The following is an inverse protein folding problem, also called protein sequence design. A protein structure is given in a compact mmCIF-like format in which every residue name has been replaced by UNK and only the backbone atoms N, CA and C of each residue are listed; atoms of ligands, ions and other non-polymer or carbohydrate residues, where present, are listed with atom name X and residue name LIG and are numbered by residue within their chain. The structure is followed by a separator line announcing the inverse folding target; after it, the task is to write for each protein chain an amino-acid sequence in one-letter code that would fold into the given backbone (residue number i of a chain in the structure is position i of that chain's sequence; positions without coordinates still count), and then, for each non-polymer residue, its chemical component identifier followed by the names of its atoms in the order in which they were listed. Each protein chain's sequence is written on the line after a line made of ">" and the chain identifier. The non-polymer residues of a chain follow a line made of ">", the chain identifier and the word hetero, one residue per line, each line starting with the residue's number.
data_IF_928768599346
#
_entry.id   IF_928768599346
#
_cell.length_a   1.000
_cell.length_b   1.000
_cell.length_c   1.000
_cell.angle_alpha   90.00
_cell.angle_beta   90.00
_cell.angle_gamma   90.00
#
_symmetry.space_group_name_H-M   'P 1'
#
loop_
_entity.id
_entity.type
_entity.pdbx_description
1 polymer ?
#
# COMPACT_ATOMS: atom_id res chain seq x y z
N UNK A 1 -7.81 22.18 -22.29
CA UNK A 1 -7.48 22.51 -20.92
C UNK A 1 -5.77 22.51 -20.49
N UNK A 2 -5.95 23.84 -19.86
CA UNK A 2 -4.67 24.45 -19.28
C UNK A 2 -3.73 23.16 -18.28
N UNK A 3 -2.79 22.81 -19.01
CA UNK A 3 -2.14 21.72 -18.01
C UNK A 3 -2.11 21.83 -16.98
N UNK A 4 -2.01 23.35 -15.90
CA UNK A 4 -2.88 23.65 -14.85
C UNK A 4 -3.55 23.15 -14.18
N UNK A 5 -4.97 22.97 -14.52
CA UNK A 5 -6.05 22.42 -14.10
C UNK A 5 -6.16 21.37 -14.53
N UNK A 6 -5.07 20.61 -15.04
CA UNK A 6 -5.09 18.86 -15.00
C UNK A 6 -4.57 18.41 -13.66
N UNK A 7 -3.32 19.46 -13.50
CA UNK A 7 -2.34 19.30 -12.38
C UNK A 7 -3.38 19.30 -10.89
N UNK A 8 -3.72 20.21 -10.93
CA UNK A 8 -4.77 20.50 -9.72
C UNK A 8 -6.16 19.15 -9.58
N UNK A 9 -6.65 18.67 -10.02
CA UNK A 9 -7.64 17.76 -10.02
C UNK A 9 -6.50 16.19 -10.16
N UNK A 10 -5.50 16.18 -10.37
CA UNK A 10 -4.66 14.87 -10.15
C UNK A 10 -4.10 14.98 -8.53
N UNK A 11 -3.98 16.40 -8.24
CA UNK A 11 -3.71 16.53 -6.96
C UNK A 11 -4.30 15.98 -6.02
N UNK A 12 -5.54 16.54 -6.30
CA UNK A 12 -6.88 16.02 -5.60
C UNK A 12 -7.22 14.85 -5.53
N UNK A 13 -7.04 13.99 -6.57
CA UNK A 13 -7.49 12.26 -7.13
C UNK A 13 -6.25 11.97 -5.73
N UNK A 14 -4.59 12.11 -5.84
CA UNK A 14 -3.83 12.12 -4.90
C UNK A 14 -4.41 12.04 -3.52
N UNK A 15 -4.57 13.06 -2.64
CA UNK A 15 -5.14 13.64 -2.12
C UNK A 15 -6.06 12.37 -1.06
N UNK A 16 -7.26 12.74 -1.86
CA UNK A 16 -8.32 12.04 -1.60
C UNK A 16 -7.61 10.02 -1.34
N UNK A 17 -7.03 9.54 -2.52
CA UNK A 17 -6.94 8.36 -2.25
C UNK A 17 -5.88 7.90 -1.13
N UNK A 18 -4.95 8.91 -0.82
CA UNK A 18 -4.27 8.81 0.51
C UNK A 18 -4.68 9.02 1.77
N UNK A 19 -5.52 9.89 1.49
CA UNK A 19 -6.70 9.69 2.54
C UNK A 19 -7.44 8.18 3.49
N UNK A 20 -8.02 7.91 2.05
CA UNK A 20 -9.13 6.55 1.77
C UNK A 20 -7.80 5.57 2.55
N UNK A 21 -6.67 5.46 2.00
CA UNK A 21 -5.53 4.37 2.87
C UNK A 21 -5.07 4.80 3.68
N UNK A 22 -5.15 5.99 4.42
CA UNK A 22 -4.97 6.11 5.84
C UNK A 22 -6.39 5.78 6.59
N UNK A 23 -7.16 6.42 6.65
CA UNK A 23 -8.09 6.11 7.30
C UNK A 23 -8.75 3.94 7.15
N UNK A 24 -8.44 3.65 6.18
CA UNK A 24 -8.84 2.23 5.95
C UNK A 24 -7.38 1.84 7.40
N UNK A 25 -6.48 2.37 6.89
CA UNK A 25 -5.37 1.71 7.91
C UNK A 25 -5.95 1.89 9.89
N UNK A 26 -6.10 3.28 9.78
CA UNK A 26 -6.74 3.19 11.21
C UNK A 26 -7.77 2.46 11.69
N UNK A 27 -8.92 2.41 10.51
CA UNK A 27 -10.38 1.97 10.78
C UNK A 27 -10.07 0.00 11.11
N UNK A 28 -8.73 -0.52 10.86
CA UNK A 28 -8.21 -1.76 10.98
C UNK A 28 -7.33 -1.86 12.16
N UNK A 29 -7.11 -1.02 12.54
CA UNK A 29 -5.75 -0.58 13.60
C UNK A 29 -6.28 -1.62 14.83
N UNK A 30 -7.38 -1.87 14.84
CA UNK A 30 -7.98 -2.48 15.55
C UNK A 30 -7.51 -4.60 15.64
N UNK A 31 -7.30 -4.68 14.49
CA UNK A 31 -7.03 -5.86 14.21
C UNK A 31 -5.16 -5.95 14.27
N UNK A 32 -4.64 -7.05 14.58
CA UNK A 32 -3.19 -7.24 14.65
C UNK A 32 -2.68 -7.83 12.60
N UNK A 33 -1.91 -6.92 12.17
CA UNK A 33 -1.57 -6.91 11.15
C UNK A 33 -2.56 -7.62 10.27
N UNK A 34 -3.34 -7.57 10.16
CA UNK A 34 -4.40 -7.25 8.83
C UNK A 34 -4.74 -5.75 8.26
N UNK A 35 -4.10 -5.60 7.06
CA UNK A 35 -3.97 -4.40 6.36
C UNK A 35 -4.65 -4.72 4.92
N UNK A 36 -5.24 -3.61 4.63
CA UNK A 36 -6.00 -3.83 2.87
C UNK A 36 -5.10 -2.74 2.70
N UNK A 37 -4.57 -2.35 3.22
CA UNK A 37 -3.35 -1.29 2.37
C UNK A 37 -2.89 -1.44 0.95
N UNK A 38 -2.27 -2.98 1.38
CA UNK A 38 -1.60 -3.92 0.36
C UNK A 38 -2.36 -4.21 -1.40
N UNK A 39 -3.82 -4.56 -1.01
CA UNK A 39 -4.85 -4.16 -1.89
C UNK A 39 -5.08 -3.18 -2.81
N UNK A 40 -5.28 -1.59 -1.52
CA UNK A 40 -5.09 -0.39 -2.52
C UNK A 40 -4.06 -0.08 -3.28
N UNK A 41 -2.86 -0.69 -2.61
CA UNK A 41 -1.50 -0.05 -3.42
C UNK A 41 -1.33 -1.00 -4.96
N UNK A 42 -1.86 -1.75 -5.08
CA UNK A 42 -1.67 -2.98 -6.25
C UNK A 42 -2.73 -2.08 -7.16
N UNK A 43 -4.52 -1.93 -6.31
CA UNK A 43 -5.42 -1.28 -7.14
C UNK A 43 -4.81 -0.15 -7.50
N UNK A 44 -4.56 1.25 -6.88
CA UNK A 44 -3.97 2.20 -7.45
C UNK A 44 -3.01 2.08 -8.37
N UNK A 45 -2.13 1.15 -8.40
CA UNK A 45 -1.13 1.09 -9.28
C UNK A 45 -1.57 0.72 -10.51
N UNK A 46 -2.68 0.10 -10.69
CA UNK A 46 -3.16 -0.75 -11.71
C UNK A 46 -3.78 0.15 -12.26
N UNK A 47 -4.13 1.16 -12.03
CA UNK A 47 -5.45 1.69 -12.31
C UNK A 47 -5.27 3.57 -12.73
N UNK A 48 -4.16 4.10 -11.72
CA UNK A 48 -3.43 5.40 -11.88
C UNK A 48 -1.97 5.20 -12.41
N UNK A 49 -0.87 3.67 -11.84
CA UNK A 49 0.52 4.19 -12.80
C UNK A 49 0.76 4.46 -12.06
N UNK A 50 2.57 4.06 -12.37
CA UNK A 50 3.36 3.96 -10.82
C UNK A 50 3.70 5.65 -10.33
N UNK A 51 3.55 6.90 -11.15
CA UNK A 51 4.01 7.95 -10.45
C UNK A 51 3.11 8.70 -9.19
N UNK A 52 1.81 8.19 -9.91
CA UNK A 52 0.39 8.72 -8.75
C UNK A 52 0.71 7.76 -7.41
N UNK A 53 0.92 6.66 -8.03
CA UNK A 53 0.97 5.72 -6.44
C UNK A 53 1.91 5.86 -5.56
N UNK A 54 3.01 6.34 -6.26
CA UNK A 54 3.92 6.26 -5.43
C UNK A 54 4.10 7.75 -5.14
N UNK A 55 3.53 8.89 -5.19
CA UNK A 55 3.21 9.68 -4.33
C UNK A 55 1.82 9.53 -3.32
N UNK A 56 1.04 8.71 -3.85
CA UNK A 56 0.65 8.60 -2.42
C UNK A 56 0.77 7.32 -1.49
N UNK A 57 1.57 6.91 -1.91
CA UNK A 57 2.40 5.85 -0.83
C UNK A 57 2.78 6.76 0.19
N UNK A 58 3.79 8.24 -0.56
CA UNK A 58 4.79 8.72 0.53
C UNK A 58 3.86 9.77 1.35
N UNK A 59 2.58 9.96 0.78
CA UNK A 59 1.73 10.90 1.98
C UNK A 59 1.36 10.10 2.56
N UNK A 60 0.79 8.88 2.60
CA UNK A 60 0.70 7.77 3.24
C UNK A 60 1.47 7.29 4.09
N UNK A 61 2.84 6.94 4.16
CA UNK A 61 3.74 7.11 4.48
C UNK A 61 3.90 8.50 5.84
N UNK A 62 4.25 9.32 5.42
CA UNK A 62 4.27 10.41 6.05
C UNK A 62 3.37 10.84 7.38
N UNK A 63 2.36 11.21 6.67
CA UNK A 63 0.66 11.32 7.31
C UNK A 63 0.26 10.37 8.86
N UNK A 64 0.68 8.71 8.53
CA UNK A 64 1.11 7.57 9.19
C UNK A 64 1.52 7.63 10.24
N UNK A 65 2.81 8.14 9.97
CA UNK A 65 3.79 8.47 10.79
C UNK A 65 3.53 9.73 12.11
N UNK A 66 3.14 10.80 11.44
CA UNK A 66 2.79 11.88 12.19
C UNK A 66 1.37 11.78 12.87
N UNK A 67 0.32 10.94 12.48
CA UNK A 67 -1.12 10.94 12.84
C UNK A 67 -1.42 9.32 13.63
N UNK A 68 -0.96 8.64 13.76
CA UNK A 68 -0.99 7.33 14.12
C UNK A 68 -1.32 7.03 16.06
N UNK A 69 -2.30 6.49 16.15
CA UNK A 69 -2.96 6.50 17.20
C UNK A 69 -2.23 6.24 18.63
N UNK A 70 -1.29 4.89 17.66
CA UNK A 70 0.00 4.39 18.70
C UNK A 70 1.32 4.95 18.82
N UNK A 71 1.30 6.47 18.85
CA UNK A 71 2.56 7.21 18.64
C UNK A 71 2.97 7.38 17.23
N UNK A 72 3.91 8.08 17.09
CA UNK A 72 5.23 8.02 15.62
C UNK A 72 5.86 6.75 15.80
N UNK A 73 5.81 6.25 14.61
CA UNK A 73 6.92 5.05 14.47
C UNK A 73 7.88 5.71 14.34
N UNK A 74 9.00 4.38 15.59
CA UNK A 74 10.27 5.41 15.65
C UNK A 74 10.60 6.21 14.83
N UNK A 75 11.33 7.17 13.96
CA UNK A 75 11.95 7.79 13.27
C UNK A 75 12.76 6.87 11.85
N UNK A 76 13.31 5.86 12.86
CA UNK A 76 14.10 4.59 12.16
C UNK A 76 13.62 3.61 11.28
N UNK A 77 12.34 3.69 11.28
CA UNK A 77 11.35 2.75 10.64
C UNK A 77 11.35 3.64 9.24
N UNK A 78 10.62 4.84 9.09
CA UNK A 78 10.42 5.14 8.17
C UNK A 78 10.83 5.15 6.60
N UNK A 79 12.05 4.51 6.88
CA UNK A 79 12.82 4.35 5.32
C UNK A 79 12.48 3.25 4.71
N UNK A 80 12.96 1.92 6.20
CA UNK A 80 12.02 0.63 5.92
C UNK A 80 10.73 0.44 5.51
N UNK A 81 9.62 1.42 6.16
CA UNK A 81 8.18 1.39 6.13
C UNK A 81 8.50 2.22 4.06
N UNK A 82 8.71 2.79 4.04
CA UNK A 82 8.48 3.91 2.68
C UNK A 82 9.35 2.96 1.43
N UNK A 83 10.83 2.15 1.91
CA UNK A 83 11.12 1.44 0.52
C UNK A 83 10.18 -0.18 0.85
N UNK A 84 9.52 -0.57 1.69
CA UNK A 84 8.58 -1.74 1.64
C UNK A 84 7.22 -1.51 0.70
N UNK A 85 6.40 -0.38 0.99
CA UNK A 85 5.69 0.31 0.04
C UNK A 85 5.59 0.32 -1.53
N UNK A 86 7.15 1.20 -1.33
CA UNK A 86 7.18 1.55 -2.84
C UNK A 86 7.68 0.17 -4.13
N UNK A 87 7.95 -0.84 -3.08
CA UNK A 87 8.45 -1.81 -3.58
C UNK A 87 7.17 -2.17 -4.27
N UNK A 88 6.28 -2.46 -4.21
CA UNK A 88 4.70 -2.89 -4.72
C UNK A 88 4.85 -2.35 -6.04
N UNK A 89 4.60 -0.77 -6.11
CA UNK A 89 4.08 -0.16 -7.17
C UNK A 89 5.40 -0.10 -8.44
N UNK A 90 6.90 -0.22 -7.80
CA UNK A 90 8.11 -0.86 -8.28
C UNK A 90 7.46 -2.27 -9.31
N UNK A 91 7.38 -3.04 -8.66
CA UNK A 91 7.19 -4.44 -9.01
C UNK A 91 5.92 -4.92 -10.02
N UNK A 92 4.95 -4.06 -9.74
CA UNK A 92 3.72 -4.36 -10.64
C UNK A 92 3.82 -3.31 -11.99
N UNK A 93 4.97 -2.27 -11.51
CA UNK A 93 4.94 -1.36 -12.89
C UNK A 93 5.93 -1.95 -14.20
N UNK A 94 7.04 -3.15 -13.47
CA UNK A 94 8.34 -3.42 -14.23
C UNK A 94 8.10 -4.72 -14.62
N UNK A 95 8.30 -5.61 -13.42
CA UNK A 95 8.10 -7.19 -13.62
C UNK A 95 6.87 -7.63 -14.16
N UNK A 96 5.76 -7.21 -13.31
CA UNK A 96 4.49 -8.13 -13.08
C UNK A 96 3.19 -6.48 -13.88
N UNK A 97 4.08 -6.02 -15.00
CA UNK A 97 2.81 -4.99 -15.93
C UNK A 97 1.78 -5.79 -16.63
N UNK A 98 2.28 -6.57 -16.97
CA UNK A 98 0.88 -7.27 -18.27
C UNK A 98 0.39 -8.35 -17.02
N UNK A 99 0.54 -8.61 -16.04
CA UNK A 99 0.02 -9.85 -15.16
C UNK A 99 -1.23 -8.69 -14.78
N UNK A 100 -2.38 -9.70 -15.29
CA UNK A 100 -3.67 -9.16 -15.11
C UNK A 100 -4.62 -10.31 -14.21
N UNK A 101 -4.77 -11.24 -13.82
CA UNK A 101 -4.67 -12.29 -13.42
C UNK A 101 -4.41 -12.14 -11.77
N UNK A 102 -5.73 -12.13 -11.55
CA UNK A 102 -6.15 -12.05 -9.90
C UNK A 102 -5.10 -12.63 -8.51
N UNK A 103 -5.45 -14.38 -9.32
CA UNK A 103 -4.51 -15.44 -8.35
C UNK A 103 -3.20 -14.94 -7.91
N UNK A 104 -2.20 -14.16 -9.37
CA UNK A 104 -1.02 -13.98 -9.74
C UNK A 104 -0.53 -12.44 -8.77
N UNK A 105 -1.74 -11.38 -8.51
CA UNK A 105 -1.48 -10.63 -8.02
C UNK A 105 -1.85 -10.79 -6.34
N UNK A 106 -2.60 -11.75 -5.97
CA UNK A 106 -2.91 -12.25 -4.39
C UNK A 106 -1.81 -13.25 -4.19
N UNK A 107 -1.41 -13.72 -5.11
CA UNK A 107 -0.11 -14.58 -4.85
C UNK A 107 1.15 -13.59 -4.14
N UNK A 108 1.63 -12.67 -5.28
CA UNK A 108 2.26 -11.21 -4.47
C UNK A 108 1.97 -10.39 -3.42
N UNK A 109 0.41 -10.31 -3.05
CA UNK A 109 0.14 -9.80 -2.00
C UNK A 109 1.01 -11.11 -0.65
N UNK A 110 0.51 -11.85 -0.84
CA UNK A 110 0.92 -13.05 -0.03
C UNK A 110 2.52 -12.97 0.11
N UNK A 111 3.86 -12.60 -0.69
CA UNK A 111 5.09 -12.62 -0.56
C UNK A 111 5.53 -11.59 -0.31
N UNK A 112 4.85 -10.22 -0.66
CA UNK A 112 5.07 -9.31 -0.05
C UNK A 112 4.68 -8.91 1.81
N UNK A 113 3.91 -9.82 2.14
CA UNK A 113 3.98 -9.91 3.86
C UNK A 113 5.33 -10.46 4.32
N UNK A 114 6.08 -11.38 3.54
CA UNK A 114 7.08 -11.53 4.44
C UNK A 114 8.04 -10.69 3.93
N UNK A 115 8.56 -10.07 2.67
CA UNK A 115 8.74 -9.00 2.43
C UNK A 115 8.89 -7.78 3.14
N UNK A 116 7.81 -7.51 3.49
CA UNK A 116 7.56 -6.22 4.19
C UNK A 116 7.74 -6.41 5.73
N UNK A 117 8.04 -7.57 6.54
CA UNK A 117 8.34 -8.10 7.72
C UNK A 117 10.06 -7.74 7.63
N UNK A 118 10.80 -8.61 6.55
CA UNK A 118 11.89 -8.68 6.53
C UNK A 118 12.23 -7.11 6.25
N UNK A 119 11.90 -6.15 5.67
CA UNK A 119 12.32 -4.65 5.42
C UNK A 119 12.40 -4.05 7.19
N UNK A 120 12.06 -4.56 7.79
CA UNK A 120 12.04 -4.17 9.48
C UNK A 120 12.51 -4.63 9.90
N UNK A 121 12.56 -6.07 10.08
CA UNK A 121 13.53 -6.78 10.77
C UNK A 121 15.01 -6.19 11.20
N UNK A 122 16.26 -5.77 10.37
CA UNK A 122 16.78 -4.87 10.52
C UNK A 122 17.32 -3.91 11.65
N UNK A 123 16.47 -3.19 11.30
CA UNK A 123 15.81 -1.96 12.13
C UNK A 123 15.58 -2.09 13.55
N UNK A 124 14.79 -3.06 13.48
CA UNK A 124 14.09 -3.72 14.77
C UNK A 124 15.28 -4.23 15.52
N UNK A 125 15.74 -5.26 15.36
CA UNK A 125 17.15 -5.50 15.89
C UNK A 125 18.32 -4.95 16.36
N UNK A 126 18.20 -3.63 15.23
CA UNK A 126 19.23 -2.32 16.16
C UNK A 126 18.62 -1.66 16.74
N UNK A 127 17.73 -1.08 17.19
CA UNK A 127 16.88 -0.54 17.93
C UNK A 127 16.72 -1.39 19.21
N UNK A 128 16.08 -2.27 19.57
CA UNK A 128 15.43 -3.28 20.26
C UNK A 128 16.84 -4.23 21.23
N UNK A 129 17.92 -4.26 20.12
CA UNK A 129 18.68 -5.27 20.82
C UNK A 129 19.08 -6.62 20.69
N UNK A 130 17.56 -7.12 20.05
CA UNK A 130 17.30 -8.68 20.18
C UNK A 130 17.94 -9.06 19.32
N UNK A 131 18.36 -10.20 19.00
CA UNK A 131 19.04 -11.16 18.15
C UNK A 131 18.48 -11.25 16.98
N UNK A 132 19.16 -11.69 15.90
CA UNK A 132 18.32 -11.53 14.61
C UNK A 132 16.81 -12.93 14.44
N UNK A 133 17.59 -13.85 14.71
CA UNK A 133 17.22 -15.06 14.80
C UNK A 133 15.59 -14.98 15.88
N UNK A 134 15.71 -15.01 17.00
CA UNK A 134 14.92 -14.72 17.73
C UNK A 134 13.44 -13.81 17.69
N UNK A 135 14.19 -12.67 17.04
CA UNK A 135 13.06 -11.22 16.43
C UNK A 135 12.11 -12.21 15.22
N UNK A 136 13.09 -12.98 14.46
CA UNK A 136 12.38 -13.57 13.09
C UNK A 136 11.38 -14.56 13.59
N UNK A 137 11.37 -15.07 14.95
CA UNK A 137 10.70 -16.65 15.17
C UNK A 137 9.76 -15.86 15.39
N UNK A 138 9.50 -14.70 16.30
CA UNK A 138 8.75 -13.92 16.71
C UNK A 138 7.54 -13.12 15.75
N UNK A 139 8.22 -13.07 14.59
CA UNK A 139 7.77 -11.66 13.97
C UNK A 139 7.14 -12.66 12.54
N UNK A 140 7.29 -13.93 12.31
CA UNK A 140 7.17 -14.81 11.70
C UNK A 140 5.67 -15.09 11.33
N UNK A 141 4.60 -14.99 12.66
CA UNK A 141 3.45 -15.36 12.93
C UNK A 141 3.26 -13.88 12.19
N UNK A 142 3.48 -12.76 12.31
CA UNK A 142 3.14 -11.89 11.78
C UNK A 142 3.02 -11.79 10.39
N UNK A 143 3.70 -12.04 9.95
CA UNK A 143 4.38 -12.20 8.37
C UNK A 143 3.05 -12.84 7.55
N UNK A 144 3.16 -14.14 8.51
CA UNK A 144 1.86 -14.79 7.62
C UNK A 144 0.45 -14.28 7.95
N UNK A 145 0.22 -13.60 9.15
CA UNK A 145 -1.20 -13.60 9.24
C UNK A 145 -1.34 -12.25 8.52
N UNK A 146 -0.54 -11.47 8.31
CA UNK A 146 -0.10 -10.46 6.97
C UNK A 146 -0.47 -11.29 5.45
N UNK A 147 0.80 -11.48 5.57
CA UNK A 147 0.64 -12.32 3.95
C UNK A 147 -0.94 -13.44 3.55
N UNK A 148 -1.19 -14.35 4.50
CA UNK A 148 -2.82 -15.02 3.96
C UNK A 148 -4.06 -13.70 4.30
N UNK A 149 -3.96 -12.45 4.80
CA UNK A 149 -4.39 -11.83 4.99
C UNK A 149 -4.74 -10.75 3.51
N UNK A 150 -3.41 -9.71 3.09
CA UNK A 150 -3.02 -9.99 1.86
C UNK A 150 -3.56 -10.41 0.22
N UNK A 151 -3.33 -11.97 0.59
CA UNK A 151 -3.64 -13.15 -0.44
C UNK A 151 -5.26 -12.80 -0.30
N UNK A 152 -5.80 -13.41 0.60
CA UNK A 152 -7.75 -13.11 0.59
C UNK A 152 -8.26 -11.48 0.39
N UNK A 153 -7.55 -10.73 0.59
CA UNK A 153 -8.26 -9.72 0.45
C UNK A 153 -8.56 -9.08 -1.34
N UNK A 154 -6.95 -9.51 -1.79
CA UNK A 154 -6.62 -9.22 -3.20
C UNK A 154 -7.49 -10.36 -3.62
N UNK A 155 -7.81 -11.37 -3.41
CA UNK A 155 -8.11 -12.26 -4.29
C UNK A 155 -10.23 -12.26 -4.57
N UNK A 156 -10.23 -11.49 -3.07
CA UNK A 156 -11.98 -11.24 -3.22
C UNK A 156 -12.04 -9.75 -3.57
N UNK A 157 -11.67 -9.14 -3.46
CA UNK A 157 -11.92 -7.66 -3.01
C UNK A 157 -11.41 -6.74 -4.47
N UNK A 158 -9.98 -7.13 -5.26
CA UNK A 158 -9.57 -6.77 -6.38
C UNK A 158 -10.40 -6.61 -7.69
N UNK A 159 -11.33 -7.22 -8.23
CA UNK A 159 -11.87 -7.70 -9.12
C UNK A 159 -13.09 -6.09 -8.76
N UNK A 160 -13.84 -6.51 -7.73
CA UNK A 160 -15.00 -5.16 -7.87
C UNK A 160 -14.24 -3.93 -7.44
N UNK A 161 -13.31 -3.80 -6.79
CA UNK A 161 -13.22 -2.14 -6.29
C UNK A 161 -12.12 -2.19 -8.15
N UNK A 162 -11.67 -3.02 -8.45
CA UNK A 162 -11.10 -2.47 -9.71
C UNK A 162 -12.40 -1.77 -10.72
N UNK A 163 -13.38 -2.32 -11.13
CA UNK A 163 -14.57 -2.14 -12.04
C UNK A 163 -14.74 -0.57 -11.10
N UNK A 164 -15.69 -0.70 -9.75
CA UNK A 164 -15.32 0.51 -9.63
C UNK A 164 -15.02 2.19 -9.43
N UNK A 165 -13.55 1.57 -9.35
CA UNK A 165 -12.68 3.46 -9.28
C UNK A 165 -12.49 3.16 -10.75
N UNK A 166 -12.25 2.17 -11.70
CA UNK A 166 -12.64 2.57 -13.14
C UNK A 166 -13.77 3.28 -13.53
N UNK A 167 -14.71 2.78 -13.08
CA UNK A 167 -16.03 3.58 -13.34
C UNK A 167 -16.29 5.03 -12.70
N UNK A 168 -15.53 5.48 -11.73
CA UNK A 168 -15.80 6.55 -11.14
C UNK A 168 -14.73 7.26 -11.58
N UNK A 169 -13.21 6.77 -12.48
CA UNK A 169 -12.57 7.45 -12.86
C UNK A 169 -12.45 8.04 -14.13
N UNK A 170 -13.27 7.16 -14.85
CA UNK A 170 -14.01 7.78 -16.06
C UNK A 170 -14.61 8.74 -16.14
N UNK A 171 -16.03 8.50 -15.42
CA UNK A 171 -16.69 10.10 -14.81
C UNK A 171 -16.20 11.15 -14.39
N UNK A 172 -15.64 11.04 -13.99
CA UNK A 172 -14.64 11.97 -13.32
C UNK A 172 -13.61 12.99 -14.87
N UNK A 173 -13.34 12.02 -15.74
CA UNK A 173 -12.71 12.21 -16.81
C UNK A 173 -13.59 12.55 -18.11
N UNK A 174 -14.80 12.34 -18.14
CA UNK A 174 -15.65 11.94 -19.20
C UNK A 174 -16.77 13.70 -19.28
N UNK A 175 -16.69 13.71 -17.86
CA UNK A 175 -18.33 15.10 -17.32
C UNK A 175 -17.46 16.37 -17.43
N UNK A 176 -16.52 16.24 -18.18
CA UNK A 176 -16.05 17.63 -18.47
C UNK A 176 -15.45 17.62 -20.02
N UNK A 177 -15.30 16.75 -20.87
CA UNK A 177 -15.65 16.85 -22.65
C UNK A 177 -16.91 17.48 -23.00
N UNK A 178 -17.92 17.48 -22.12
CA UNK A 178 -19.33 18.07 -22.66
C UNK A 178 -19.11 19.68 -22.29
#
# INVERSE_FOLDING_TARGET
>A
MSLKHQAIKDAALIAVLASILFVQQLALSFLPNIQFSMLLVVLYTKVLGFKKTSLIVIIHVMVINILSPFGPVIPMHIPSMLVAWLIVPILLTTVFKKVERVFTLASLGLLFGFIYGWAFIPVSVLVTGIPFWEYLYMDLIFELIMGISNFLTIYWLYEPLKKMLISQRDKYYHDFKA
#
